data_IF_959319343199
#
_entry.id   IF_959319343199
#
_cell.length_a   1.000
_cell.length_b   1.000
_cell.length_c   1.000
_cell.angle_alpha   90.00
_cell.angle_beta   90.00
_cell.angle_gamma   90.00
#
_symmetry.space_group_name_H-M   'P 1'
#
loop_
_entity.id
_entity.type
_entity.pdbx_description
1 polymer ?
#
# COMPACT_ATOMS: atom_id res chain seq x y z
N UNK A 1 -11.44 8.49 48.97
CA UNK A 1 -10.28 7.24 49.21
C UNK A 1 -11.06 6.32 49.06
N UNK A 2 -10.14 5.53 47.65
CA UNK A 2 -10.92 4.69 47.14
C UNK A 2 -9.95 3.44 47.36
N UNK A 3 -9.99 2.44 48.00
CA UNK A 3 -9.21 0.95 48.92
C UNK A 3 -9.38 0.46 47.66
N UNK A 4 -8.09 0.68 46.49
CA UNK A 4 -7.98 -0.47 45.56
C UNK A 4 -7.28 -1.69 46.30
N UNK A 5 -8.18 -3.10 46.37
CA UNK A 5 -7.39 -4.50 46.95
C UNK A 5 -6.50 -4.28 45.73
N UNK A 6 -5.42 -4.57 46.24
CA UNK A 6 -3.78 -5.01 45.17
C UNK A 6 -4.37 -5.96 44.11
N UNK A 7 -4.88 -6.96 43.95
CA UNK A 7 -5.67 -8.01 43.19
C UNK A 7 -6.47 -6.68 41.90
N UNK A 8 -7.20 -5.87 43.07
CA UNK A 8 -8.26 -5.08 42.15
C UNK A 8 -7.21 -4.01 40.91
N UNK A 9 -6.23 -3.54 41.97
CA UNK A 9 -5.31 -2.84 41.04
C UNK A 9 -4.77 -3.10 40.21
N UNK A 10 -4.16 -4.65 40.49
CA UNK A 10 -3.24 -5.31 39.23
C UNK A 10 -3.72 -5.51 37.67
N UNK A 11 -5.46 -6.12 38.36
CA UNK A 11 -6.31 -5.88 37.12
C UNK A 11 -6.19 -4.79 36.01
N UNK A 12 -6.94 -3.59 36.92
CA UNK A 12 -6.65 -2.14 35.77
C UNK A 12 -5.34 -2.20 35.38
N UNK A 13 -4.75 -2.29 35.79
CA UNK A 13 -2.65 -2.35 35.46
C UNK A 13 -3.11 -3.48 33.96
N UNK A 14 -2.96 -4.53 34.23
CA UNK A 14 -2.76 -5.30 32.60
C UNK A 14 -4.02 -4.66 31.81
N UNK A 15 -5.50 -4.39 32.45
CA UNK A 15 -6.25 -3.98 31.37
C UNK A 15 -5.58 -2.61 30.75
N UNK A 16 -4.99 -1.72 31.41
CA UNK A 16 -4.74 -0.53 30.85
C UNK A 16 -3.47 -1.25 29.66
N UNK A 17 -2.50 -1.81 30.50
CA UNK A 17 -1.53 -2.04 29.54
C UNK A 17 -1.80 -3.67 28.17
N UNK A 18 -3.16 -3.85 27.97
CA UNK A 18 -3.79 -4.54 26.92
C UNK A 18 -4.17 -3.42 25.88
N UNK A 19 -4.74 -2.54 26.54
CA UNK A 19 -5.06 -1.03 25.76
C UNK A 19 -4.00 -0.75 25.03
N UNK A 20 -2.83 -0.47 24.95
CA UNK A 20 -1.49 0.20 24.50
C UNK A 20 -1.08 -0.92 23.47
N UNK A 21 -1.83 -1.55 22.86
CA UNK A 21 -1.31 -2.82 21.49
C UNK A 21 -1.56 -1.73 20.21
N UNK A 22 -0.12 -1.32 20.15
CA UNK A 22 -0.23 -1.07 18.35
C UNK A 22 -0.45 -2.17 17.25
N UNK A 23 -1.41 -1.28 16.85
CA UNK A 23 -1.55 -1.74 15.17
C UNK A 23 -0.42 -1.64 14.20
N UNK A 24 -0.17 -2.78 13.46
CA UNK A 24 0.59 -2.91 12.56
C UNK A 24 -0.17 -2.59 11.31
N UNK A 25 -0.33 -2.14 11.14
CA UNK A 25 -1.24 -1.27 9.41
C UNK A 25 0.26 -1.95 8.64
N UNK A 26 -0.54 -2.78 7.19
CA UNK A 26 0.32 -2.80 6.32
C UNK A 26 0.40 -1.99 5.36
N UNK A 27 1.54 -1.28 5.02
CA UNK A 27 1.82 0.16 4.52
C UNK A 27 1.78 -0.34 2.79
N UNK A 28 0.95 0.05 2.32
CA UNK A 28 0.21 -0.30 0.64
C UNK A 28 0.76 0.76 -0.07
N UNK A 29 1.63 1.20 -1.13
CA UNK A 29 2.11 2.42 -1.87
C UNK A 29 2.01 1.84 -3.14
N UNK A 30 1.40 2.76 -3.76
CA UNK A 30 1.09 2.70 -5.69
C UNK A 30 2.10 3.86 -6.08
N UNK A 31 2.84 3.67 -7.13
CA UNK A 31 3.37 4.62 -7.42
C UNK A 31 3.29 4.50 -9.22
N UNK A 32 2.88 5.42 -9.90
CA UNK A 32 2.70 5.42 -11.12
C UNK A 32 3.78 6.85 -12.00
N UNK A 33 4.15 6.26 -12.81
CA UNK A 33 5.26 7.36 -13.64
C UNK A 33 5.20 6.72 -15.22
N UNK A 34 5.06 8.20 -15.52
CA UNK A 34 5.69 8.39 -17.08
C UNK A 34 6.94 8.35 -17.69
N UNK A 35 7.36 7.86 -18.59
CA UNK A 35 8.83 8.23 -19.07
C UNK A 35 8.64 9.71 -19.36
N UNK A 36 8.17 10.28 -20.07
CA UNK A 36 7.74 11.69 -20.56
C UNK A 36 6.34 12.21 -20.46
N UNK A 37 6.64 13.71 -20.48
CA UNK A 37 5.20 14.10 -19.98
C UNK A 37 4.70 14.65 -21.18
N UNK A 38 5.96 15.28 -22.65
CA UNK A 38 5.41 15.90 -23.76
C UNK A 38 5.91 14.88 -24.75
N UNK A 39 4.96 14.67 -25.75
CA UNK A 39 5.41 13.60 -26.63
C UNK A 39 4.30 14.27 -28.02
N UNK A 40 5.46 13.36 -29.57
CA UNK A 40 4.46 13.80 -30.68
C UNK A 40 3.33 12.83 -30.62
N UNK A 41 2.84 12.91 -31.99
CA UNK A 41 1.41 11.66 -32.31
C UNK A 41 2.89 10.50 -32.63
N UNK A 42 3.53 10.67 -32.99
CA UNK A 42 4.15 9.12 -33.69
C UNK A 42 5.19 8.52 -32.39
N UNK A 43 5.16 9.17 -31.68
CA UNK A 43 6.16 8.54 -30.04
C UNK A 43 5.34 7.49 -29.43
N UNK A 44 5.77 6.65 -28.88
CA UNK A 44 5.31 5.58 -27.85
C UNK A 44 5.88 6.10 -26.33
N UNK A 45 4.37 6.22 -25.53
CA UNK A 45 5.41 6.37 -23.75
C UNK A 45 4.36 5.57 -23.11
N UNK A 46 6.07 5.18 -21.78
CA UNK A 46 5.53 4.08 -21.06
C UNK A 46 4.99 4.33 -20.16
N UNK A 47 4.01 3.80 -19.29
CA UNK A 47 3.58 3.54 -18.21
C UNK A 47 4.13 2.71 -17.44
N UNK A 48 4.91 3.24 -16.38
CA UNK A 48 5.43 2.24 -15.50
C UNK A 48 4.59 2.36 -13.77
N UNK A 49 4.30 1.07 -13.42
CA UNK A 49 2.81 1.14 -11.96
C UNK A 49 4.26 0.47 -11.10
N UNK A 50 4.43 0.81 -9.98
CA UNK A 50 4.96 0.03 -8.86
C UNK A 50 4.24 0.08 -7.62
N UNK A 51 3.98 -1.12 -7.24
CA UNK A 51 2.63 -1.86 -5.88
C UNK A 51 3.80 -1.94 -5.50
N UNK A 52 3.98 -1.79 -3.89
CA UNK A 52 4.76 -2.21 -2.63
C UNK A 52 3.77 -2.15 -1.36
N UNK A 53 4.30 -3.18 -0.79
CA UNK A 53 3.75 -3.95 0.52
C UNK A 53 2.76 -4.74 0.13
N UNK A 54 2.68 -5.16 -0.76
CA UNK A 54 1.38 -6.54 -0.73
C UNK A 54 2.08 -7.18 -2.53
N UNK A 55 1.84 -8.57 -2.52
CA UNK A 55 2.29 -8.97 -3.65
C UNK A 55 0.94 -10.13 -3.68
N UNK A 56 0.89 -10.51 -5.16
CA UNK A 56 -0.37 -10.95 -6.01
C UNK A 56 -1.06 -10.28 -6.24
N UNK A 57 -1.11 -8.72 -6.55
CA UNK A 57 -2.02 -7.94 -7.20
C UNK A 57 -2.09 -8.29 -8.38
N UNK A 58 -3.32 -8.35 -8.84
CA UNK A 58 -4.18 -8.17 -10.30
C UNK A 58 -3.22 -7.25 -10.84
N UNK A 59 -3.26 -7.55 -12.48
CA UNK A 59 -2.79 -6.36 -13.08
C UNK A 59 -3.65 -5.12 -12.84
N UNK A 60 -3.09 -3.71 -12.75
CA UNK A 60 -3.78 -2.79 -12.62
C UNK A 60 -4.66 -2.59 -14.16
N UNK A 61 -5.90 -2.20 -14.04
CA UNK A 61 -6.67 -1.67 -14.97
C UNK A 61 -6.98 -0.31 -15.43
N UNK A 62 -6.66 -0.26 -16.81
CA UNK A 62 -6.60 1.21 -17.28
C UNK A 62 -7.98 1.56 -17.64
N UNK A 63 -8.12 2.99 -17.61
CA UNK A 63 -9.46 3.94 -18.00
C UNK A 63 -9.27 3.65 -19.82
N UNK A 64 -10.38 4.31 -19.81
CA UNK A 64 -10.68 3.77 -22.01
C UNK A 64 -9.62 5.36 -22.14
N UNK A 65 -8.65 5.25 -22.74
CA UNK A 65 -7.89 6.46 -23.35
C UNK A 65 -8.17 6.62 -24.87
N UNK A 66 -9.33 7.57 -25.09
CA UNK A 66 -9.27 7.72 -26.95
C UNK A 66 -8.24 8.07 -27.59
N UNK A 67 -7.48 8.62 -27.21
CA UNK A 67 -6.02 9.18 -27.88
C UNK A 67 -4.40 8.08 -27.81
N UNK A 68 -4.77 7.51 -27.27
CA UNK A 68 -3.55 6.51 -26.46
C UNK A 68 -4.07 4.61 -27.27
N UNK A 69 -3.08 3.98 -28.05
CA UNK A 69 -3.10 2.51 -28.14
C UNK A 69 -2.39 2.53 -27.04
N UNK A 70 -3.17 1.38 -25.86
CA UNK A 70 -2.71 1.25 -25.22
C UNK A 70 -1.80 -0.98 -25.51
N UNK A 71 -0.81 -0.65 -25.04
CA UNK A 71 -0.18 -2.21 -25.34
C UNK A 71 0.50 -2.42 -24.14
N UNK A 72 0.31 -3.43 -23.64
CA UNK A 72 0.76 -4.49 -22.22
C UNK A 72 2.30 -4.29 -22.08
N UNK A 73 2.87 -4.18 -21.28
CA UNK A 73 4.34 -4.14 -21.28
C UNK A 73 4.85 -5.11 -20.54
N UNK A 74 3.96 -6.05 -19.95
CA UNK A 74 4.38 -7.39 -18.79
C UNK A 74 4.22 -6.46 -17.52
N UNK A 75 4.52 -7.78 -16.98
CA UNK A 75 4.85 -7.70 -14.79
C UNK A 75 5.49 -8.14 -14.74
N UNK A 76 6.54 -7.69 -13.72
CA UNK A 76 7.78 -8.20 -13.06
C UNK A 76 7.64 -8.05 -11.56
N UNK A 77 7.59 -9.60 -10.60
CA UNK A 77 7.56 -9.45 -9.27
C UNK A 77 8.62 -9.29 -8.60
N UNK A 78 9.35 -8.90 -7.66
CA UNK A 78 10.31 -9.20 -6.77
C UNK A 78 9.68 -8.95 -5.24
N UNK A 79 10.51 -10.61 -4.35
CA UNK A 79 10.39 -10.79 -3.48
C UNK A 79 11.50 -9.82 -2.50
N UNK A 80 11.27 -8.71 -1.55
CA UNK A 80 12.46 -8.52 -0.54
C UNK A 80 12.47 -9.13 0.55
N UNK A 81 13.49 -10.10 0.86
CA UNK A 81 13.49 -10.92 2.39
C UNK A 81 14.29 -10.23 3.22
#
# INVERSE_FOLDING_TARGET
>A
MIFFKKKSMLLVFVFWSALTLNAFGKKIQVLATVDRTQITLEDSIQLSVTIKGTQNTPPPELPSLPNFRITSGGTSSSTQI
#
